data_IF_816501718362
#
_entry.id   IF_816501718362
#
_cell.length_a   1.000
_cell.length_b   1.000
_cell.length_c   1.000
_cell.angle_alpha   90.00
_cell.angle_beta   90.00
_cell.angle_gamma   90.00
#
_symmetry.space_group_name_H-M   'P 1'
#
loop_
_entity.id
_entity.type
_entity.pdbx_description
1 polymer ?
#
# COMPACT_ATOMS: atom_id res chain seq x y z
N UNK A 1 16.02 -55.22 10.04
CA UNK A 1 14.98 -54.07 9.58
C UNK A 1 14.42 -54.12 8.49
N UNK A 2 13.21 -54.12 8.05
CA UNK A 2 12.52 -54.98 7.08
C UNK A 2 11.91 -54.05 6.52
N UNK A 3 10.72 -53.92 4.96
CA UNK A 3 9.87 -53.12 4.70
C UNK A 3 9.11 -52.88 5.43
N UNK A 4 8.66 -53.63 6.18
CA UNK A 4 7.52 -54.30 7.05
C UNK A 4 7.69 -53.08 8.24
N UNK A 5 8.72 -52.56 8.84
CA UNK A 5 9.10 -52.31 9.87
C UNK A 5 9.38 -50.47 9.77
N UNK A 6 9.81 -50.63 8.43
CA UNK A 6 9.32 -48.60 8.08
C UNK A 6 8.10 -48.02 7.41
N UNK A 7 6.88 -49.08 7.00
CA UNK A 7 5.41 -48.59 7.07
C UNK A 7 4.35 -48.52 8.30
N UNK A 8 4.99 -49.09 9.25
CA UNK A 8 4.11 -49.45 10.69
C UNK A 8 4.16 -47.82 11.25
N UNK A 9 4.20 -46.95 10.54
CA UNK A 9 3.72 -45.52 11.02
C UNK A 9 3.28 -44.41 9.61
N UNK A 10 2.69 -45.41 8.42
CA UNK A 10 2.42 -44.54 7.19
C UNK A 10 1.16 -45.24 7.61
N UNK A 11 -0.15 -43.76 7.09
CA UNK A 11 -1.16 -44.20 7.01
C UNK A 11 -1.06 -43.11 6.19
N UNK A 12 -2.03 -44.29 4.66
CA UNK A 12 -2.43 -44.20 3.24
C UNK A 12 -4.35 -43.22 4.08
N UNK A 13 -4.20 -42.44 3.03
CA UNK A 13 -5.14 -41.52 2.82
C UNK A 13 -5.75 -41.86 1.08
N UNK A 14 -6.98 -42.04 1.13
CA UNK A 14 -7.98 -41.73 -0.33
C UNK A 14 -8.21 -40.24 -1.05
N UNK A 15 -7.77 -39.13 -0.07
CA UNK A 15 -8.43 -37.97 -0.08
C UNK A 15 -6.92 -37.16 -0.32
N UNK A 16 -6.74 -36.81 -1.01
CA UNK A 16 -5.47 -35.42 -1.18
C UNK A 16 -6.75 -34.27 -0.43
N UNK A 17 -6.23 -33.34 0.15
CA UNK A 17 -6.34 -31.79 0.50
C UNK A 17 -5.70 -31.19 -0.74
N UNK A 18 -6.34 -30.60 -1.39
CA UNK A 18 -5.80 -29.77 -2.58
C UNK A 18 -5.76 -28.97 -1.81
N UNK A 19 -4.17 -28.51 -2.16
CA UNK A 19 -3.16 -27.30 -1.15
C UNK A 19 -3.05 -26.66 -2.77
N UNK A 20 -3.73 -25.76 -3.13
CA UNK A 20 -3.80 -24.67 -4.20
C UNK A 20 -1.96 -24.56 -4.16
N UNK A 21 -1.28 -24.36 -5.26
CA UNK A 21 -0.15 -23.71 -5.67
C UNK A 21 -0.64 -22.26 -5.95
N UNK A 22 0.04 -21.29 -5.27
CA UNK A 22 0.02 -20.07 -5.94
C UNK A 22 1.49 -20.38 -6.74
N UNK A 23 0.48 -20.04 -8.28
CA UNK A 23 1.65 -19.45 -9.34
C UNK A 23 1.80 -18.36 -9.76
N UNK A 24 3.17 -18.18 -9.56
CA UNK A 24 3.59 -16.93 -9.48
C UNK A 24 4.10 -16.53 -11.05
N UNK A 25 3.02 -15.61 -11.79
CA UNK A 25 3.24 -14.71 -12.72
C UNK A 25 4.30 -13.93 -13.13
N UNK A 26 5.81 -14.29 -13.46
CA UNK A 26 7.13 -13.16 -13.47
C UNK A 26 6.86 -12.75 -14.46
N UNK A 27 5.86 -12.91 -15.50
CA UNK A 27 5.37 -12.11 -16.72
C UNK A 27 4.42 -10.85 -16.72
N UNK A 28 3.88 -10.85 -15.07
CA UNK A 28 3.31 -9.75 -14.70
C UNK A 28 3.54 -7.94 -14.84
N UNK A 29 3.30 -7.36 -15.53
CA UNK A 29 3.46 -5.94 -15.54
C UNK A 29 3.75 -5.39 -14.42
N UNK A 30 5.06 -4.24 -14.44
CA UNK A 30 5.46 -4.06 -13.06
C UNK A 30 4.38 -2.71 -13.13
N UNK A 31 4.79 -2.83 -11.36
CA UNK A 31 3.46 -1.53 -10.88
C UNK A 31 3.76 -0.12 -11.75
N UNK A 32 5.22 -0.11 -11.89
CA UNK A 32 5.60 1.31 -12.38
C UNK A 32 4.54 1.61 -13.93
N UNK A 33 4.63 0.49 -14.55
CA UNK A 33 3.80 0.02 -15.93
C UNK A 33 2.80 0.23 -15.95
N UNK A 34 1.83 0.10 -14.84
CA UNK A 34 0.65 0.01 -14.49
C UNK A 34 -0.02 1.44 -14.78
N UNK A 35 1.06 1.92 -13.77
CA UNK A 35 0.70 3.21 -13.06
C UNK A 35 0.86 4.11 -14.37
N UNK A 36 1.71 4.63 -15.21
CA UNK A 36 2.14 4.79 -16.49
C UNK A 36 0.31 5.18 -17.06
N UNK A 37 -0.35 4.65 -17.11
CA UNK A 37 -1.68 5.67 -17.53
C UNK A 37 -2.15 6.38 -16.88
N UNK A 38 -1.73 6.49 -15.38
CA UNK A 38 -2.41 7.77 -14.55
C UNK A 38 -1.39 8.73 -14.46
N UNK A 39 -0.11 8.52 -14.80
CA UNK A 39 0.74 9.84 -14.08
C UNK A 39 0.73 10.91 -14.67
N UNK A 40 -0.49 11.56 -15.46
CA UNK A 40 -1.07 12.98 -16.03
C UNK A 40 -1.80 13.08 -14.69
N UNK A 41 -2.31 12.05 -14.19
CA UNK A 41 -3.25 12.70 -12.74
C UNK A 41 -2.66 12.71 -11.35
N UNK A 42 -1.58 12.42 -11.60
CA UNK A 42 -0.13 11.96 -9.75
C UNK A 42 0.26 13.21 -9.86
N UNK A 43 0.52 13.82 -8.47
CA UNK A 43 1.47 14.43 -8.44
C UNK A 43 2.66 14.35 -8.49
N UNK A 44 3.26 13.30 -8.89
CA UNK A 44 4.33 12.21 -9.27
C UNK A 44 5.08 11.41 -10.42
N UNK A 45 6.01 11.12 -11.17
CA UNK A 45 6.24 10.14 -12.22
C UNK A 45 5.23 8.80 -11.95
N UNK A 46 4.72 8.12 -12.16
CA UNK A 46 4.62 6.50 -12.30
C UNK A 46 5.41 5.51 -11.47
N UNK A 47 7.07 5.81 -11.89
CA UNK A 47 8.00 5.20 -11.03
C UNK A 47 8.04 5.95 -9.59
N UNK A 48 7.92 7.04 -9.42
CA UNK A 48 8.14 7.10 -8.20
C UNK A 48 6.68 6.90 -7.37
N UNK A 49 5.79 6.86 -7.81
CA UNK A 49 4.54 6.45 -7.21
C UNK A 49 4.56 5.19 -7.09
N UNK A 50 5.09 4.39 -7.74
CA UNK A 50 5.22 2.68 -7.66
C UNK A 50 6.10 2.67 -6.62
N UNK A 51 7.06 3.11 -6.31
CA UNK A 51 8.17 3.00 -5.39
C UNK A 51 7.42 2.94 -3.56
N UNK A 52 6.97 4.31 -3.75
CA UNK A 52 6.08 4.72 -2.75
C UNK A 52 5.08 3.37 -2.04
N UNK A 53 3.98 3.45 -3.20
CA UNK A 53 2.64 2.32 -2.95
C UNK A 53 3.79 1.07 -2.62
N UNK A 54 5.04 0.48 -2.59
CA UNK A 54 5.04 -0.77 -2.65
C UNK A 54 5.17 -0.71 -0.84
N UNK A 55 6.55 0.40 -0.67
CA UNK A 55 7.32 0.56 0.62
C UNK A 55 6.30 1.20 1.84
N UNK A 56 4.94 1.83 1.11
CA UNK A 56 4.42 2.01 2.14
C UNK A 56 3.24 0.98 2.25
N UNK A 57 2.82 -0.07 1.25
CA UNK A 57 2.23 -1.30 1.61
C UNK A 57 3.01 -2.25 2.75
N UNK A 58 4.06 -2.10 2.10
CA UNK A 58 5.35 -2.76 3.02
C UNK A 58 5.34 -2.48 4.57
N UNK A 59 4.76 -1.20 5.21
CA UNK A 59 4.61 -1.08 6.04
C UNK A 59 5.85 0.01 6.39
N UNK A 60 6.13 0.85 5.31
CA UNK A 60 7.01 1.75 5.84
C UNK A 60 6.22 2.88 5.89
N UNK A 61 6.92 3.97 6.82
CA UNK A 61 6.13 5.46 7.10
C UNK A 61 5.77 6.16 5.49
N UNK A 62 4.88 6.81 5.61
CA UNK A 62 5.02 7.91 4.75
C UNK A 62 6.22 8.40 4.50
N UNK A 63 7.17 8.88 5.24
CA UNK A 63 8.64 9.50 5.29
C UNK A 63 8.89 8.49 4.89
N UNK A 64 9.51 7.69 5.07
CA UNK A 64 10.04 6.33 4.67
C UNK A 64 10.39 6.70 3.44
N UNK A 65 8.80 6.19 2.94
CA UNK A 65 8.26 6.04 1.61
C UNK A 65 8.71 7.23 0.94
N UNK A 66 8.97 8.30 1.28
CA UNK A 66 8.95 9.84 0.52
C UNK A 66 10.73 9.58 0.20
N UNK A 67 11.57 9.44 1.19
CA UNK A 67 12.77 9.47 0.91
C UNK A 67 13.02 8.11 0.19
N UNK A 68 12.91 7.10 0.14
CA UNK A 68 12.82 5.91 -0.95
C UNK A 68 12.64 6.47 -2.40
N UNK A 69 11.22 7.32 -2.74
CA UNK A 69 11.37 7.77 -3.47
C UNK A 69 11.65 9.23 -3.93
N UNK A 70 13.00 9.61 -3.35
CA UNK A 70 13.16 11.14 -3.41
C UNK A 70 12.36 12.04 -3.37
N UNK A 71 11.28 11.37 -3.01
CA UNK A 71 10.31 12.68 -2.88
C UNK A 71 10.22 13.97 -1.68
N UNK A 72 9.39 15.04 -1.20
CA UNK A 72 8.86 15.76 0.15
C UNK A 72 7.57 14.36 0.32
N UNK A 73 7.61 14.54 1.73
CA UNK A 73 6.92 13.76 2.64
C UNK A 73 4.88 14.23 2.04
N UNK A 74 4.83 15.57 1.87
CA UNK A 74 3.68 16.24 1.90
C UNK A 74 3.47 15.90 -0.02
N UNK A 75 4.31 15.62 -0.53
CA UNK A 75 3.53 15.09 -1.95
C UNK A 75 3.93 13.64 -1.74
N UNK A 76 4.69 12.97 -1.02
CA UNK A 76 4.15 11.24 -0.88
C UNK A 76 2.69 11.18 -0.30
N UNK A 77 2.47 11.67 0.67
CA UNK A 77 0.88 11.66 0.64
C UNK A 77 -0.24 12.01 -0.22
N UNK A 78 0.05 12.86 -0.73
CA UNK A 78 -0.90 13.20 -1.84
C UNK A 78 -0.73 11.81 -2.84
N UNK A 79 0.06 11.60 -3.15
CA UNK A 79 0.24 10.76 -4.61
C UNK A 79 -0.15 9.47 -3.96
N UNK A 80 0.13 9.03 -2.94
CA UNK A 80 -0.79 7.83 -1.94
C UNK A 80 -2.34 7.73 -1.88
N UNK A 81 -2.32 8.81 -0.97
CA UNK A 81 -3.98 9.53 -1.45
C UNK A 81 -4.51 9.34 -2.76
N UNK A 82 -3.93 9.68 -3.92
CA UNK A 82 -4.38 9.66 -5.08
C UNK A 82 -4.30 7.56 -5.88
N UNK A 83 -3.45 7.37 -5.10
CA UNK A 83 -3.47 6.02 -5.58
C UNK A 83 -4.41 5.05 -4.48
N UNK A 84 -5.10 5.45 -3.50
CA UNK A 84 -6.96 5.10 -2.87
C UNK A 84 -6.54 4.34 -1.68
N UNK A 85 -4.82 4.61 -0.96
CA UNK A 85 -4.32 4.61 0.25
C UNK A 85 -5.37 5.54 1.24
N UNK A 86 -5.77 4.87 2.25
CA UNK A 86 -6.71 5.06 3.51
C UNK A 86 -5.82 5.67 4.26
N UNK A 87 -6.12 6.65 5.11
CA UNK A 87 -5.85 7.13 6.62
C UNK A 87 -4.59 7.78 6.37
N UNK A 88 -4.48 8.72 5.02
CA UNK A 88 -3.59 9.64 4.96
C UNK A 88 -3.99 11.37 5.27
N UNK A 89 -5.14 11.32 5.91
CA UNK A 89 -5.47 12.89 6.54
C UNK A 89 -4.89 12.63 8.01
N UNK A 90 -4.02 14.11 7.96
CA UNK A 90 -3.52 14.05 9.41
C UNK A 90 -4.21 14.69 10.38
N UNK A 91 -5.64 14.96 9.80
CA UNK A 91 -7.12 15.14 10.66
C UNK A 91 -7.45 14.71 11.80
N UNK A 92 -8.06 14.48 12.85
CA UNK A 92 -9.26 13.90 13.45
C UNK A 92 -10.59 13.89 12.82
N UNK A 93 -11.18 13.12 12.87
CA UNK A 93 -12.73 13.53 13.10
C UNK A 93 -13.46 14.82 12.86
N UNK A 94 -12.90 15.63 14.20
CA UNK A 94 -13.69 16.31 14.66
C UNK A 94 -12.74 17.97 13.57
N UNK A 95 -11.58 17.79 13.76
CA UNK A 95 -10.91 18.78 12.45
C UNK A 95 -11.56 18.44 11.09
N UNK A 96 -11.76 17.34 10.87
CA UNK A 96 -12.43 17.31 9.46
C UNK A 96 -13.77 18.02 9.27
N UNK A 97 -14.87 18.00 10.32
CA UNK A 97 -15.85 18.53 10.55
C UNK A 97 -15.48 20.24 10.31
N UNK A 98 -14.51 20.75 10.97
CA UNK A 98 -14.06 22.09 10.99
C UNK A 98 -13.77 22.68 9.76
N UNK A 99 -13.05 21.48 8.99
CA UNK A 99 -12.45 21.47 7.46
C UNK A 99 -13.93 21.88 6.39
N UNK A 100 -14.75 21.01 6.92
CA UNK A 100 -15.74 20.86 5.88
C UNK A 100 -16.27 22.12 5.85
N UNK A 101 -16.52 23.02 7.00
CA UNK A 101 -17.17 23.84 7.84
C UNK A 101 -16.74 25.28 6.67
N UNK A 102 -14.91 25.11 6.97
CA UNK A 102 -14.53 25.98 5.90
C UNK A 102 -14.71 25.81 4.33
N UNK A 103 -14.64 24.68 3.94
CA UNK A 103 -14.76 24.49 2.46
C UNK A 103 -16.37 24.73 2.15
N UNK A 104 -16.87 25.06 2.94
CA UNK A 104 -18.51 25.39 2.68
C UNK A 104 -18.37 27.12 2.83
N UNK A 105 -17.53 27.55 3.22
CA UNK A 105 -17.67 29.33 3.47
C UNK A 105 -18.34 29.38 4.54
N UNK A 106 -18.42 28.53 5.78
CA UNK A 106 -18.87 29.02 7.25
C UNK A 106 -18.07 29.48 8.09
N UNK A 107 -17.12 28.87 7.57
CA UNK A 107 -16.26 29.69 8.62
C UNK A 107 -15.26 30.61 7.71
N UNK A 108 -14.41 31.40 8.74
CA UNK A 108 -13.04 31.95 7.56
C UNK A 108 -12.02 31.14 8.20
N UNK A 109 -10.76 31.27 7.28
CA UNK A 109 -9.45 30.30 6.87
C UNK A 109 -8.88 30.75 8.59
N UNK A 110 -8.61 31.84 8.72
CA UNK A 110 -7.96 31.79 9.93
C UNK A 110 -8.63 31.39 11.59
N UNK A 111 -10.28 31.60 11.15
CA UNK A 111 -10.93 30.53 12.68
C UNK A 111 -10.66 28.85 12.48
N UNK A 112 -10.75 28.58 11.10
CA UNK A 112 -10.69 27.02 10.73
C UNK A 112 -9.15 26.96 11.45
N UNK A 113 -8.10 27.48 11.14
CA UNK A 113 -7.02 27.02 11.44
C UNK A 113 -6.66 27.59 13.04
N UNK A 114 -6.97 28.18 14.07
CA UNK A 114 -7.24 28.34 15.13
C UNK A 114 -8.17 27.28 15.65
N UNK A 115 -8.92 26.95 15.50
CA UNK A 115 -10.39 25.67 15.85
C UNK A 115 -9.41 24.04 15.73
N UNK A 116 -8.78 24.27 14.40
CA UNK A 116 -8.09 22.87 14.16
C UNK A 116 -6.83 22.83 14.95
N UNK A 117 -6.11 23.82 15.23
CA UNK A 117 -4.56 23.70 16.11
C UNK A 117 -3.65 23.53 15.02
N UNK A 118 -3.85 23.33 13.77
CA UNK A 118 -3.17 22.51 12.86
C UNK A 118 -1.93 23.79 12.45
N UNK A 119 -1.30 23.42 11.91
CA UNK A 119 0.15 23.87 11.05
C UNK A 119 -0.47 24.07 9.70
N UNK A 120 0.15 25.24 8.87
CA UNK A 120 -0.52 25.62 7.56
C UNK A 120 -0.40 24.02 6.66
N UNK A 121 0.63 23.19 6.72
CA UNK A 121 1.33 22.56 5.70
C UNK A 121 0.24 21.40 5.76
N UNK A 122 -0.04 21.21 7.49
CA UNK A 122 -0.84 19.81 7.50
C UNK A 122 -2.54 20.65 7.43
N UNK A 123 -2.95 21.47 7.24
CA UNK A 123 -3.98 22.12 6.66
C UNK A 123 -4.64 22.19 5.28
N UNK A 124 -3.02 22.51 4.45
CA UNK A 124 -2.84 22.05 3.35
C UNK A 124 -3.32 20.83 2.23
N UNK A 125 -2.49 20.07 3.53
CA UNK A 125 -3.03 18.52 3.02
C UNK A 125 -4.15 17.99 3.27
N UNK A 126 -4.50 18.33 4.30
CA UNK A 126 -5.96 17.86 5.06
C UNK A 126 -6.88 18.21 3.37
N UNK A 127 -6.93 19.54 3.44
CA UNK A 127 -7.63 20.09 2.66
C UNK A 127 -7.81 19.56 0.94
N UNK A 128 -6.71 19.01 0.85
CA UNK A 128 -6.27 18.45 -0.23
C UNK A 128 -6.82 17.02 -0.53
N UNK A 129 -6.50 16.15 0.94
CA UNK A 129 -7.48 14.87 0.53
C UNK A 129 -9.06 14.92 0.84
N UNK A 130 -9.34 16.36 1.52
CA UNK A 130 -11.31 15.93 1.50
C UNK A 130 -11.36 16.71 0.26
N UNK A 131 -10.22 17.17 -1.03
CA UNK A 131 -11.07 17.95 -2.19
C UNK A 131 -10.72 17.27 -3.83
N UNK A 132 -9.76 16.21 -3.34
CA UNK A 132 -9.28 15.37 -4.23
C UNK A 132 -9.73 13.58 -4.16
N UNK A 133 -10.30 13.04 -5.00
CA UNK A 133 -10.93 12.03 -4.62
C UNK A 133 -9.81 11.34 -5.35
N UNK A 134 -9.79 9.50 -5.26
CA UNK A 134 -8.35 8.29 -5.42
C UNK A 134 -8.85 9.07 -7.25
N UNK A 135 -7.55 8.41 -7.93
CA UNK A 135 -7.83 8.14 -9.12
C UNK A 135 -8.39 7.21 -9.57
N UNK A 136 -9.75 6.99 -10.46
CA UNK A 136 -10.13 6.11 -11.08
C UNK A 136 -9.75 4.71 -11.49
N UNK A 137 -9.52 3.73 -11.07
CA UNK A 137 -8.86 2.41 -11.11
C UNK A 137 -7.44 2.67 -11.05
N UNK A 138 -6.77 3.44 -10.20
CA UNK A 138 -5.72 3.40 -9.89
C UNK A 138 -5.20 2.17 -8.54
N UNK A 139 -5.88 2.14 -8.03
CA UNK A 139 -6.71 1.80 -6.34
C UNK A 139 -6.46 0.00 -6.75
N UNK A 140 -7.23 -0.14 -7.72
CA UNK A 140 -7.46 -1.61 -8.18
C UNK A 140 -5.79 -2.15 -8.75
N UNK A 141 -5.13 -0.96 -9.59
CA UNK A 141 -3.75 -1.49 -9.87
C UNK A 141 -2.99 -1.99 -9.28
N UNK A 142 -2.58 -0.84 -7.96
CA UNK A 142 -1.97 -1.19 -7.04
C UNK A 142 -2.43 -2.35 -6.51
N UNK A 143 -3.66 -2.31 -6.08
CA UNK A 143 -4.14 -4.01 -5.11
C UNK A 143 -3.97 -5.12 -6.04
N UNK A 144 -4.09 -5.35 -6.93
CA UNK A 144 -3.51 -6.06 -8.03
C UNK A 144 -1.89 -5.87 -8.18
N UNK A 145 -1.17 -5.46 -8.49
CA UNK A 145 0.31 -5.57 -8.42
C UNK A 145 0.81 -5.69 -6.86
N UNK A 146 -0.06 -5.59 -5.53
CA UNK A 146 0.33 -6.06 -4.41
C UNK A 146 0.19 -7.19 -4.02
N UNK A 147 -0.94 -7.75 -4.56
CA UNK A 147 -1.34 -9.18 -3.86
C UNK A 147 -0.48 -9.92 -4.58
N UNK A 148 -0.16 -9.81 -5.86
CA UNK A 148 0.97 -11.06 -6.65
C UNK A 148 2.54 -11.01 -5.91
N UNK A 149 2.82 -9.36 -4.89
CA UNK A 149 3.74 -9.31 -4.36
C UNK A 149 3.50 -10.29 -3.01
N UNK A 150 2.87 -10.40 -2.16
CA UNK A 150 2.87 -11.59 -1.18
C UNK A 150 2.88 -12.67 -1.53
N UNK A 151 2.76 -13.48 -2.71
CA UNK A 151 3.81 -14.38 -3.17
C UNK A 151 5.11 -14.74 -2.99
N UNK A 152 5.87 -13.21 -3.08
CA UNK A 152 7.34 -13.44 -3.80
C UNK A 152 7.76 -13.31 -2.45
N UNK A 153 7.24 -12.89 -1.18
CA UNK A 153 7.80 -13.20 0.10
C UNK A 153 7.15 -14.47 0.41
N UNK A 154 6.43 -15.39 0.26
CA UNK A 154 6.73 -16.72 0.57
C UNK A 154 7.64 -17.30 0.12
N UNK A 155 8.07 -17.16 -1.31
CA UNK A 155 8.89 -17.87 -2.10
C UNK A 155 10.80 -17.56 -1.46
N UNK A 156 10.73 -16.03 -0.78
CA UNK A 156 11.64 -15.74 -0.14
C UNK A 156 12.51 -16.33 1.24
N UNK A 157 10.53 -16.67 1.71
CA UNK A 157 11.03 -17.87 3.05
C UNK A 157 11.00 -18.93 2.84
N UNK A 158 10.70 -19.70 1.82
CA UNK A 158 10.59 -21.17 1.67
C UNK A 158 11.88 -21.24 1.01
N UNK A 159 12.59 -20.12 0.27
CA UNK A 159 14.08 -20.45 -0.58
C UNK A 159 15.50 -19.88 1.13
N UNK A 160 14.77 -19.33 1.70
CA UNK A 160 15.71 -19.43 2.93
C UNK A 160 15.58 -20.77 3.94
N UNK A 161 14.35 -21.28 3.82
CA UNK A 161 13.91 -22.33 4.60
C UNK A 161 14.93 -23.09 4.18
N UNK A 162 15.12 -23.69 2.90
CA UNK A 162 15.62 -24.39 2.23
C UNK A 162 17.45 -24.71 2.03
N UNK A 163 17.94 -23.42 2.68
CA UNK A 163 19.24 -23.43 3.00
C UNK A 163 19.28 -23.40 4.77
N UNK A 164 18.77 -23.46 5.40
CA UNK A 164 18.72 -24.16 6.72
C UNK A 164 18.64 -25.10 6.72
N UNK A 165 19.83 -25.95 7.62
CA UNK A 165 19.91 -27.39 7.46
C UNK A 165 19.00 -27.91 8.93
N UNK A 166 18.60 -28.72 8.53
CA UNK A 166 17.21 -29.33 9.69
C UNK A 166 18.38 -30.04 10.86
N UNK A 167 17.87 -29.03 12.23
CA UNK A 167 18.81 -29.15 13.06
C UNK A 167 18.46 -30.42 14.15
#
# INVERSE_FOLDING_TARGET
>A
MGLADIAAGVRTTTRQRERGVASVDRTAESLASRLAAFEDDLPVSAEAAATMAEAYAGGASVGDAADEAGVAPTTAAKALHRLGFAGLSPFSPLQREILEDWLAAECSRADALELTGAGEREFALAAFVATHEPVDGAAEAVESALSNAGDAMVEKRDALAATLPDA
#
